data_IF_759099749763
#
_entry.id   IF_759099749763
#
_cell.length_a   1.000
_cell.length_b   1.000
_cell.length_c   1.000
_cell.angle_alpha   90.00
_cell.angle_beta   90.00
_cell.angle_gamma   90.00
#
_symmetry.space_group_name_H-M   'P 1'
#
loop_
_entity.id
_entity.type
_entity.pdbx_description
1 polymer ?
#
# COMPACT_ATOMS: atom_id res chain seq x y z
N UNK A 1 -13.70 -2.26 0.07
CA UNK A 1 -11.84 -2.35 0.32
C UNK A 1 -11.16 -3.11 -0.78
N UNK A 2 -10.19 -3.04 -0.67
CA UNK A 2 -9.53 -3.99 -1.75
C UNK A 2 -9.41 -5.44 -1.16
N UNK A 3 -9.89 -6.15 -1.89
CA UNK A 3 -9.41 -7.53 -1.71
C UNK A 3 -9.32 -8.57 -2.98
N UNK A 4 -8.61 -9.76 -3.09
CA UNK A 4 -8.98 -10.82 -4.04
C UNK A 4 -10.04 -11.38 -4.19
N UNK A 5 -10.71 -11.26 -5.38
CA UNK A 5 -11.72 -11.81 -5.83
C UNK A 5 -11.85 -13.33 -5.69
N UNK A 6 -10.17 -13.93 -6.25
CA UNK A 6 -10.66 -15.51 -6.31
C UNK A 6 -8.80 -15.65 -5.56
N UNK A 7 -8.43 -16.60 -4.73
CA UNK A 7 -7.30 -16.63 -3.87
C UNK A 7 -6.92 -18.69 -4.60
N UNK A 8 -6.05 -18.77 -4.69
CA UNK A 8 -5.39 -20.20 -4.81
C UNK A 8 -5.10 -20.57 -3.42
N UNK A 9 -4.59 -20.09 -2.40
CA UNK A 9 -4.55 -20.30 -1.05
C UNK A 9 -4.98 -19.41 -0.31
N UNK A 10 -5.87 -19.72 0.54
CA UNK A 10 -6.48 -18.61 1.85
C UNK A 10 -5.41 -18.79 2.61
N UNK A 11 -4.45 -19.67 3.58
CA UNK A 11 -3.52 -19.44 4.22
C UNK A 11 -2.22 -19.34 3.54
N UNK A 12 -1.78 -18.94 3.15
CA UNK A 12 -0.50 -18.89 2.28
C UNK A 12 0.55 -18.39 3.58
N UNK A 13 2.01 -19.01 3.10
CA UNK A 13 2.82 -18.57 4.49
C UNK A 13 3.48 -17.11 3.98
N UNK A 14 3.62 -16.69 5.21
CA UNK A 14 4.60 -15.04 5.13
C UNK A 14 5.29 -14.98 4.05
N UNK A 15 4.90 -13.75 3.44
CA UNK A 15 6.22 -13.57 2.52
C UNK A 15 6.91 -12.44 2.80
N UNK A 16 8.58 -11.96 2.91
CA UNK A 16 9.44 -11.26 3.63
C UNK A 16 9.36 -9.77 2.98
N UNK A 17 9.44 -8.70 3.48
CA UNK A 17 8.97 -7.34 2.76
C UNK A 17 10.73 -6.84 3.06
N UNK A 18 11.68 -7.80 3.57
CA UNK A 18 12.73 -7.20 3.57
C UNK A 18 13.20 -7.11 2.04
N UNK A 19 14.45 -6.32 1.80
CA UNK A 19 15.58 -6.39 1.12
C UNK A 19 14.67 -4.89 -0.07
N UNK A 20 15.37 -4.70 -0.99
CA UNK A 20 14.93 -3.55 -2.14
C UNK A 20 13.41 -4.92 -2.73
N UNK A 21 12.65 -3.60 -3.91
CA UNK A 21 11.67 -3.93 -4.57
C UNK A 21 12.12 -3.58 -5.62
N UNK A 22 12.12 -5.05 -6.57
CA UNK A 22 12.73 -5.30 -8.07
C UNK A 22 12.03 -4.88 -8.74
N UNK A 23 10.14 -4.78 -8.47
CA UNK A 23 9.45 -4.50 -9.68
C UNK A 23 8.81 -2.81 -8.98
N UNK A 24 7.98 -2.50 -9.81
CA UNK A 24 6.92 -1.07 -9.13
C UNK A 24 7.58 0.02 -8.81
N UNK A 25 8.77 0.40 -9.27
CA UNK A 25 10.07 1.30 -8.58
C UNK A 25 9.79 2.94 -9.72
N UNK A 26 8.78 2.65 -10.48
CA UNK A 26 8.87 3.55 -11.78
C UNK A 26 7.43 4.55 -11.67
N UNK A 27 7.35 5.54 -11.63
CA UNK A 27 5.55 5.95 -11.84
C UNK A 27 5.58 6.12 -13.28
N UNK A 28 4.34 5.47 -13.71
CA UNK A 28 3.74 4.87 -14.77
C UNK A 28 2.56 5.46 -15.40
N UNK A 29 1.71 5.98 -14.89
CA UNK A 29 0.45 6.59 -14.95
C UNK A 29 0.21 8.26 -14.82
N UNK A 30 1.15 8.24 -13.58
CA UNK A 30 0.66 9.92 -12.41
C UNK A 30 2.52 10.47 -13.20
N UNK A 31 1.97 11.80 -12.54
CA UNK A 31 2.72 12.74 -12.81
C UNK A 31 4.08 12.85 -11.61
N UNK A 32 3.26 12.30 -10.24
CA UNK A 32 3.74 12.22 -8.90
C UNK A 32 3.68 10.74 -8.21
N UNK A 33 4.48 10.40 -7.16
CA UNK A 33 4.31 9.01 -6.62
C UNK A 33 4.98 9.04 -5.47
N UNK A 34 4.24 8.34 -4.23
CA UNK A 34 4.97 8.04 -3.10
C UNK A 34 5.29 6.67 -3.11
N UNK A 35 6.41 6.85 -2.65
CA UNK A 35 7.54 5.82 -2.75
C UNK A 35 8.04 5.12 -1.09
N UNK A 36 7.94 4.00 -0.55
CA UNK A 36 7.85 3.27 0.24
C UNK A 36 9.78 3.83 0.65
N UNK A 37 10.07 4.02 1.89
CA UNK A 37 12.11 4.11 2.06
C UNK A 37 11.60 2.70 3.04
N UNK A 38 10.84 2.14 3.31
CA UNK A 38 11.41 1.15 4.84
C UNK A 38 10.22 -0.15 3.96
N UNK A 39 10.34 -0.96 4.71
CA UNK A 39 9.33 -2.09 3.98
C UNK A 39 8.27 -3.22 5.45
N UNK A 40 7.28 -3.27 4.73
CA UNK A 40 6.17 -3.32 5.99
C UNK A 40 4.87 -3.87 5.11
N UNK A 41 4.03 -4.73 5.63
CA UNK A 41 2.65 -5.10 5.35
C UNK A 41 1.93 -4.09 5.24
N UNK A 42 1.19 -3.88 4.17
CA UNK A 42 0.23 -2.50 4.05
C UNK A 42 -1.18 -3.40 4.44
N UNK A 43 -2.11 -2.96 5.37
CA UNK A 43 -3.37 -3.21 5.61
C UNK A 43 -4.31 -3.22 3.88
N UNK A 44 -5.76 -3.57 3.64
CA UNK A 44 -6.36 -3.12 2.99
C UNK A 44 -7.00 -2.04 3.80
N UNK A 45 -7.18 -1.72 4.97
CA UNK A 45 -7.69 -0.69 5.72
C UNK A 45 -6.97 0.43 5.38
N UNK A 46 -5.63 0.34 5.89
CA UNK A 46 -4.65 1.48 5.43
C UNK A 46 -4.46 2.26 3.92
N UNK A 47 -4.46 1.33 3.09
CA UNK A 47 -4.95 1.52 1.62
C UNK A 47 -6.00 2.71 1.29
N UNK A 48 -7.01 1.99 1.67
CA UNK A 48 -8.12 2.73 1.54
C UNK A 48 -8.33 3.86 2.30
N UNK A 49 -7.87 3.73 3.44
CA UNK A 49 -7.70 5.45 4.47
C UNK A 49 -6.91 6.75 3.76
N UNK A 50 -5.21 5.97 3.49
CA UNK A 50 -4.95 6.62 2.46
C UNK A 50 -5.64 7.26 1.49
N UNK A 51 -6.20 6.47 0.55
CA UNK A 51 -6.79 7.16 -0.53
C UNK A 51 -7.65 7.98 -0.24
N UNK A 52 -8.46 7.56 0.38
CA UNK A 52 -9.48 8.51 1.44
C UNK A 52 -8.67 9.86 1.36
N UNK A 53 -7.90 10.39 2.58
CA UNK A 53 -7.01 10.71 2.63
C UNK A 53 -6.23 12.34 1.46
N UNK A 54 -6.16 11.30 0.38
CA UNK A 54 -5.91 11.98 -0.97
C UNK A 54 -6.96 12.68 -1.66
N UNK A 55 -7.76 11.73 -2.17
CA UNK A 55 -8.97 12.35 -2.28
C UNK A 55 -9.65 13.31 -1.78
N UNK A 56 -10.09 13.78 -0.35
CA UNK A 56 -10.41 14.64 -0.14
C UNK A 56 -9.64 15.77 -0.08
N UNK A 57 -8.42 15.64 -0.40
CA UNK A 57 -7.32 16.48 0.18
C UNK A 57 -7.59 18.20 -1.68
N UNK A 58 -7.67 16.65 -2.40
CA UNK A 58 -7.85 17.01 -4.13
C UNK A 58 -8.75 17.52 -4.40
N UNK A 59 -9.90 17.74 -3.28
CA UNK A 59 -11.40 17.86 -3.93
C UNK A 59 -12.12 17.42 -5.32
N UNK A 60 -11.68 16.18 -5.37
CA UNK A 60 -11.93 15.70 -5.91
C UNK A 60 -11.16 16.19 -8.00
N UNK A 61 -10.25 17.00 -7.62
CA UNK A 61 -9.37 17.65 -8.50
C UNK A 61 -8.24 17.00 -9.60
N UNK A 62 -8.54 15.66 -9.62
CA UNK A 62 -6.78 14.75 -10.05
C UNK A 62 -7.27 13.39 -9.85
N UNK A 63 -6.43 12.73 -10.26
CA UNK A 63 -6.47 11.12 -10.30
C UNK A 63 -5.69 10.78 -9.58
N UNK A 64 -6.11 9.58 -8.71
CA UNK A 64 -5.24 8.64 -8.00
C UNK A 64 -5.32 7.43 -8.55
N UNK A 65 -4.18 6.58 -8.71
CA UNK A 65 -3.83 5.47 -8.78
C UNK A 65 -3.19 4.56 -7.81
N UNK A 66 -3.89 3.40 -7.21
CA UNK A 66 -3.19 2.87 -6.39
C UNK A 66 -2.24 1.65 -7.14
N UNK A 67 -0.84 1.60 -6.55
CA UNK A 67 0.12 0.45 -7.44
C UNK A 67 0.40 -0.44 -6.61
N UNK A 68 -0.49 -0.49 -5.39
CA UNK A 68 -0.34 -1.87 -4.46
C UNK A 68 -1.34 -2.43 -4.21
N UNK A 69 -1.59 -3.82 -4.47
CA UNK A 69 -2.99 -4.60 -3.96
C UNK A 69 -2.15 -5.68 -2.84
N UNK A 70 -3.80 -5.84 -2.16
CA UNK A 70 -3.48 -6.56 -0.98
C UNK A 70 -3.86 -7.94 -1.18
N UNK A 71 -2.66 -8.73 -1.64
CA UNK A 71 -3.44 -9.68 -1.84
C UNK A 71 -2.83 -11.16 -1.02
N UNK A 72 -2.30 -10.50 0.20
CA UNK A 72 -1.52 -11.61 1.22
C UNK A 72 -3.00 -11.82 2.32
N UNK A 73 -2.95 -13.23 2.37
CA UNK A 73 -3.93 -13.06 3.39
C UNK A 73 -3.12 -12.96 5.05
N UNK A 74 -3.76 -12.53 5.94
CA UNK A 74 -3.50 -12.56 7.19
C UNK A 74 -4.11 -13.50 8.50
N UNK A 75 -3.62 -14.18 8.57
CA UNK A 75 -5.10 -15.39 9.42
C UNK A 75 -4.40 -14.98 10.89
N UNK A 76 -5.56 -15.01 12.01
CA UNK A 76 -5.43 -14.61 13.39
C UNK A 76 -6.61 -15.92 14.43
N UNK A 77 -5.64 -16.20 14.91
CA UNK A 77 -6.27 -17.20 16.00
C UNK A 77 -7.38 -16.52 16.58
N UNK A 78 -8.36 -17.01 17.55
CA UNK A 78 -8.92 -16.20 18.59
C UNK A 78 -8.52 -16.50 20.10
N UNK A 79 -8.19 -15.70 20.64
CA UNK A 79 -7.78 -15.60 21.99
C UNK A 79 -7.98 -16.77 22.59
N UNK A 80 -9.46 -17.42 22.37
CA UNK A 80 -9.27 -18.97 23.36
C UNK A 80 -8.97 -20.13 23.05
N UNK A 81 -8.16 -19.47 21.36
CA UNK A 81 -7.72 -21.37 20.87
C UNK A 81 -6.09 -21.25 21.81
N UNK A 82 -5.88 -22.50 21.69
CA UNK A 82 -4.78 -22.54 22.17
C UNK A 82 -3.71 -22.72 21.05
N UNK A 83 -2.17 -22.39 21.34
CA UNK A 83 -1.29 -22.36 19.93
C UNK A 83 -1.18 -24.03 19.60
N UNK A 84 -0.84 -23.92 18.54
CA UNK A 84 -0.82 -25.43 17.95
C UNK A 84 -1.89 -26.47 17.21
N UNK A 85 -2.85 -25.18 17.42
CA UNK A 85 -4.23 -25.77 16.58
C UNK A 85 -3.77 -25.86 15.05
N UNK A 86 -3.00 -25.77 14.78
CA UNK A 86 -2.85 -24.86 12.88
C UNK A 86 -3.27 -23.98 12.84
N UNK A 87 -3.37 -23.02 11.75
CA UNK A 87 -3.25 -21.98 11.30
C UNK A 87 -4.81 -21.24 11.16
N UNK A 88 -4.98 -20.04 12.05
CA UNK A 88 -6.16 -19.60 11.86
C UNK A 88 -6.99 -19.28 10.58
N UNK A 89 -8.32 -19.08 10.53
CA UNK A 89 -8.85 -18.54 9.76
C UNK A 89 -8.44 -17.10 8.73
N UNK A 90 -8.55 -16.67 7.43
CA UNK A 90 -7.90 -15.88 7.38
C UNK A 90 -8.62 -14.42 7.79
N UNK A 91 -8.43 -13.35 8.05
CA UNK A 91 -8.76 -11.98 8.94
C UNK A 91 -8.96 -10.97 8.28
N UNK A 92 -7.83 -10.94 7.31
CA UNK A 92 -7.67 -9.70 6.52
C UNK A 92 -6.63 -9.70 5.57
N UNK A 93 -6.70 -8.99 4.34
CA UNK A 93 -5.59 -8.68 3.39
C UNK A 93 -4.56 -7.48 3.57
N UNK A 94 -3.22 -7.96 3.16
CA UNK A 94 -2.49 -7.22 2.78
C UNK A 94 -1.56 -7.00 1.63
N UNK A 95 -1.01 -5.77 1.50
CA UNK A 95 0.42 -5.67 0.50
C UNK A 95 1.74 -5.85 1.03
N UNK A 96 2.18 -6.67 0.55
CA UNK A 96 3.62 -6.59 0.95
C UNK A 96 4.55 -5.32 0.05
N UNK A 97 4.59 -4.43 0.74
CA UNK A 97 5.71 -3.35 0.29
C UNK A 97 7.26 -3.60 0.68
N UNK A 98 7.86 -3.56 -0.16
CA UNK A 98 9.55 -3.41 -0.08
C UNK A 98 9.64 -1.83 -0.65
N UNK A 99 11.05 -1.32 0.35
CA UNK A 99 11.41 0.03 -0.05
C UNK A 99 12.04 0.06 -1.52
N UNK A 100 10.83 1.44 -2.33
CA UNK A 100 11.75 1.32 -3.52
C UNK A 100 10.56 1.25 -4.70
N UNK A 101 9.80 0.74 -3.81
CA UNK A 101 8.06 0.18 -4.62
C UNK A 101 7.20 2.07 -4.51
N UNK A 102 6.95 1.94 -5.80
CA UNK A 102 5.59 3.37 -5.71
C UNK A 102 4.36 2.52 -5.31
N UNK A 103 3.93 3.34 -4.58
CA UNK A 103 2.33 2.49 -4.02
C UNK A 103 1.83 3.40 -4.51
N UNK A 104 1.43 4.16 -4.24
CA UNK A 104 0.07 5.57 -5.22
C UNK A 104 1.15 6.44 -6.27
N UNK A 105 0.22 7.14 -7.15
CA UNK A 105 0.41 7.54 -8.41
C UNK A 105 -0.57 8.68 -8.48
N UNK A 106 -0.29 10.25 -8.29
CA UNK A 106 -1.28 11.18 -8.61
C UNK A 106 -0.94 12.01 -9.96
N UNK A 107 -2.03 12.53 -10.31
CA UNK A 107 -1.87 13.23 -11.62
C UNK A 107 -2.97 14.36 -12.15
N UNK A 108 -2.65 15.72 -12.59
CA UNK A 108 -3.68 16.42 -12.69
C UNK A 108 -3.96 17.65 -11.37
N UNK A 109 -2.94 17.37 -10.41
CA UNK A 109 -3.04 18.89 -10.28
C UNK A 109 -1.58 19.04 -9.53
N UNK A 110 -0.75 20.29 -8.80
CA UNK A 110 0.01 20.87 -9.02
C UNK A 110 1.11 20.30 -8.25
N UNK A 111 2.14 20.27 -8.28
CA UNK A 111 3.32 19.48 -7.22
C UNK A 111 2.52 19.92 -5.55
N UNK A 112 2.61 21.36 -5.19
CA UNK A 112 2.33 21.49 -4.06
C UNK A 112 1.03 20.98 -3.25
N UNK A 113 -0.08 20.69 -4.29
CA UNK A 113 -1.23 20.22 -3.92
C UNK A 113 -0.60 18.24 -4.04
N UNK A 114 -0.35 17.67 -4.78
CA UNK A 114 0.30 16.39 -4.60
C UNK A 114 1.26 16.40 -3.67
N UNK A 115 2.25 17.38 -3.48
CA UNK A 115 3.01 16.71 -1.68
C UNK A 115 1.88 16.87 -0.95
N UNK A 116 1.25 17.95 -0.81
CA UNK A 116 0.54 17.78 1.05
C UNK A 116 -0.47 16.61 0.82
N UNK A 117 -1.15 15.92 -0.40
CA UNK A 117 -2.58 15.12 -0.39
C UNK A 117 -1.32 14.02 0.19
N UNK A 118 0.08 13.74 -0.34
CA UNK A 118 0.85 12.59 0.13
C UNK A 118 1.09 12.21 1.22
N UNK A 119 1.52 13.96 1.83
CA UNK A 119 1.38 14.02 3.20
C UNK A 119 0.75 13.78 4.46
N UNK A 120 -0.80 13.69 3.98
CA UNK A 120 -1.58 13.35 4.84
C UNK A 120 -1.63 11.79 4.72
N UNK A 121 -1.54 11.32 2.86
CA UNK A 121 -2.18 9.69 2.76
C UNK A 121 -0.66 9.16 3.85
N UNK A 122 0.56 9.70 4.13
CA UNK A 122 1.62 8.78 4.53
C UNK A 122 1.54 8.32 5.95
N UNK A 123 0.53 9.49 6.82
CA UNK A 123 0.27 9.26 8.03
C UNK A 123 -0.63 8.21 8.55
N UNK A 124 -1.56 7.61 7.00
CA UNK A 124 -2.21 6.39 6.81
C UNK A 124 -1.49 4.69 6.97
N UNK A 125 -0.52 5.45 6.59
CA UNK A 125 0.77 4.07 5.80
C UNK A 125 1.97 3.56 7.10
N UNK A 126 1.91 2.47 7.21
CA UNK A 126 2.82 2.36 8.43
C UNK A 126 4.46 2.31 7.62
N UNK A 127 4.37 2.58 6.86
CA UNK A 127 5.94 2.46 6.06
C UNK A 127 6.91 4.15 5.85
N UNK A 128 7.98 4.59 5.99
CA UNK A 128 8.13 5.69 5.90
C UNK A 128 8.30 6.48 4.19
N UNK A 129 7.90 6.83 3.90
CA UNK A 129 7.67 7.86 2.06
C UNK A 129 8.65 8.41 1.97
N UNK A 130 8.54 8.88 0.45
CA UNK A 130 9.04 10.14 0.02
C UNK A 130 8.46 10.53 -1.21
N UNK A 131 8.40 11.26 -1.57
CA UNK A 131 7.96 12.11 -2.66
C UNK A 131 8.84 12.03 -3.90
N UNK A 132 8.51 11.66 -5.15
CA UNK A 132 9.01 11.67 -6.31
C UNK A 132 8.16 12.34 -7.36
N UNK A 133 9.04 13.10 -8.25
CA UNK A 133 8.35 13.24 -9.68
C UNK A 133 8.93 12.42 -10.63
N UNK A 134 7.65 12.19 -11.62
CA UNK A 134 7.97 11.10 -12.45
C UNK A 134 9.01 11.58 -13.56
N UNK A 135 10.07 10.40 -13.27
CA UNK A 135 11.50 10.73 -13.96
C UNK A 135 12.74 10.66 -12.65
N UNK A 136 12.37 10.92 -11.45
CA UNK A 136 13.29 10.59 -10.52
C UNK A 136 13.40 9.98 -9.40
N UNK A 137 12.88 8.64 -10.08
CA UNK A 137 12.63 7.47 -8.64
C UNK A 137 13.55 6.37 -9.63
N UNK A 138 14.64 6.25 -8.47
CA UNK A 138 15.68 5.06 -9.35
C UNK A 138 15.54 3.92 -8.26
#
# INVERSE_FOLDING_TARGET
MLMPNRTKFRRPHRLSYEGRSKAGREITFGEFGLVAQSGAYVSNRQIEAARIAMTRYMNRGGQVWIKIFPHLAITKKPLEVRMGSGKGAPEGWVAVVQPGRVMFEIAGVSEEVAREAFRLASHKLPVKTKFYKKGECK
#
